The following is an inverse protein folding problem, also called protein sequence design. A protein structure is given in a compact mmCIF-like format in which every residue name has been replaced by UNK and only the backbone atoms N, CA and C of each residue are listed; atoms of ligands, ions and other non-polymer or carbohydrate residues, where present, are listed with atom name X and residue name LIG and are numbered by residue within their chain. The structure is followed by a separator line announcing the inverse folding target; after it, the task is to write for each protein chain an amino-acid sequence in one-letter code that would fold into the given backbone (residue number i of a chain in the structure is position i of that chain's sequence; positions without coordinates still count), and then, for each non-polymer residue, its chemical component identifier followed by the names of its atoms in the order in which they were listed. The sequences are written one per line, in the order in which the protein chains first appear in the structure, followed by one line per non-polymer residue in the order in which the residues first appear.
data_IF_498052020894
#
_entry.id   IF_498052020894
#
_cell.length_a   1.000
_cell.length_b   1.000
_cell.length_c   1.000
_cell.angle_alpha   90.00
_cell.angle_beta   90.00
_cell.angle_gamma   90.00
#
_symmetry.space_group_name_H-M   'P 1'
#
loop_
_entity.id
_entity.type
_entity.pdbx_description
1 polymer ?
#
# COMPACT_ATOMS: atom_id res chain seq x y z
N UNK A 1 9.00 -15.88 22.57
CA UNK A 1 7.69 -16.90 22.21
C UNK A 1 8.33 -16.89 20.04
N UNK A 2 8.08 -18.49 19.80
CA UNK A 2 8.43 -17.88 17.76
C UNK A 2 7.42 -17.08 17.70
N UNK A 3 7.56 -16.27 16.58
CA UNK A 3 6.61 -15.57 15.54
C UNK A 3 5.62 -16.17 15.35
N UNK A 4 4.56 -15.72 14.81
CA UNK A 4 3.69 -15.79 13.71
C UNK A 4 4.06 -16.86 12.41
N UNK A 5 3.25 -17.75 12.05
CA UNK A 5 3.59 -18.87 10.65
C UNK A 5 3.85 -17.84 10.02
N UNK A 6 4.57 -18.28 9.15
CA UNK A 6 5.26 -17.77 7.44
C UNK A 6 3.89 -17.87 6.39
N UNK A 7 3.06 -19.33 7.05
CA UNK A 7 2.64 -19.65 5.89
C UNK A 7 1.07 -19.14 5.92
N UNK A 8 0.54 -19.11 4.59
CA UNK A 8 -1.14 -18.66 4.93
C UNK A 8 -1.49 -19.65 5.34
N UNK A 9 -2.96 -19.23 5.67
CA UNK A 9 -4.18 -20.67 6.18
C UNK A 9 -4.53 -21.02 4.93
N UNK A 10 -4.36 -20.61 3.70
CA UNK A 10 -4.72 -21.28 2.40
C UNK A 10 -3.90 -20.78 1.72
N UNK A 11 -3.83 -21.68 0.26
CA UNK A 11 -2.78 -20.96 -0.91
C UNK A 11 -3.90 -20.24 -1.30
N UNK A 12 -3.10 -19.30 -2.27
CA UNK A 12 -3.76 -18.28 -3.50
C UNK A 12 -4.22 -19.35 -4.70
N UNK A 13 -5.53 -19.41 -4.86
CA UNK A 13 -6.24 -19.72 -6.18
C UNK A 13 -5.94 -19.77 -7.44
N UNK A 14 -6.01 -20.33 -8.16
CA UNK A 14 -5.68 -19.84 -9.82
C UNK A 14 -6.71 -18.68 -10.18
N UNK A 15 -7.78 -18.71 -9.56
CA UNK A 15 -9.08 -17.70 -10.08
C UNK A 15 -8.51 -16.29 -9.47
N UNK A 16 -8.03 -16.38 -7.97
CA UNK A 16 -7.61 -15.02 -7.63
C UNK A 16 -6.13 -14.17 -8.51
N UNK A 17 -5.01 -15.38 -8.71
CA UNK A 17 -4.33 -14.76 -9.88
C UNK A 17 -4.84 -14.42 -10.99
N UNK A 18 -5.50 -14.98 -11.98
CA UNK A 18 -6.75 -14.50 -12.85
C UNK A 18 -6.86 -13.22 -12.46
N UNK A 19 -7.53 -12.90 -11.59
CA UNK A 19 -8.60 -11.78 -11.26
C UNK A 19 -7.22 -10.53 -10.63
N UNK A 20 -6.36 -10.85 -10.15
CA UNK A 20 -5.21 -10.00 -10.13
C UNK A 20 -4.63 -9.28 -11.46
N UNK A 21 -4.34 -10.30 -12.11
CA UNK A 21 -3.92 -10.26 -13.62
C UNK A 21 -4.66 -9.21 -14.55
N UNK A 22 -6.19 -9.54 -14.40
CA UNK A 22 -7.17 -9.06 -15.32
C UNK A 22 -7.62 -7.88 -14.91
N UNK A 23 -7.72 -7.34 -13.50
CA UNK A 23 -8.74 -6.14 -12.63
C UNK A 23 -7.68 -5.54 -11.83
N UNK A 24 -5.87 -5.67 -12.02
CA UNK A 24 -5.08 -5.09 -11.04
C UNK A 24 -5.37 -4.94 -9.41
N UNK A 25 -5.66 -6.00 -9.19
CA UNK A 25 -6.57 -6.14 -8.04
C UNK A 25 -7.49 -7.66 -7.19
N UNK A 26 -6.78 -7.76 -5.95
CA UNK A 26 -7.52 -8.78 -5.62
C UNK A 26 -8.13 -8.94 -3.94
N UNK A 27 -8.76 -9.22 -3.89
CA UNK A 27 -9.41 -9.75 -2.39
C UNK A 27 -9.23 -10.97 -2.03
N UNK A 28 -8.54 -11.26 -1.23
CA UNK A 28 -7.96 -12.39 -0.57
C UNK A 28 -8.76 -12.95 1.07
N UNK A 29 -9.80 -13.41 1.14
CA UNK A 29 -10.37 -13.41 2.22
C UNK A 29 -9.88 -14.59 3.34
N UNK A 30 -9.35 -14.15 4.62
CA UNK A 30 -8.77 -15.35 5.59
C UNK A 30 -7.64 -15.87 5.62
N UNK A 31 -6.61 -15.20 4.44
CA UNK A 31 -5.70 -15.64 4.42
C UNK A 31 -4.60 -15.74 5.22
N UNK A 32 -4.60 -14.69 6.24
CA UNK A 32 -3.47 -14.35 7.23
C UNK A 32 -3.97 -14.47 8.32
N UNK A 33 -2.55 -15.52 9.05
CA UNK A 33 -2.98 -15.89 10.64
C UNK A 33 -3.45 -14.48 11.24
N UNK A 34 -4.58 -15.01 12.46
CA UNK A 34 -4.96 -13.53 13.25
C UNK A 34 -4.03 -13.61 13.97
N UNK A 35 -2.77 -13.95 14.15
CA UNK A 35 -1.77 -13.84 14.85
C UNK A 35 -0.73 -12.62 14.73
N UNK A 36 -0.83 -12.63 13.08
CA UNK A 36 0.01 -11.38 12.87
C UNK A 36 -1.09 -10.07 12.74
N UNK A 37 -2.36 -10.04 12.62
CA UNK A 37 -3.07 -9.09 13.16
C UNK A 37 -3.06 -8.43 14.90
N UNK A 38 -2.71 -8.98 15.83
CA UNK A 38 -2.86 -9.02 16.83
C UNK A 38 -1.03 -8.69 17.58
N UNK A 39 0.01 -9.07 16.33
CA UNK A 39 1.17 -8.57 16.53
C UNK A 39 1.35 -7.54 16.25
N UNK A 40 0.31 -6.45 15.50
CA UNK A 40 0.23 -5.60 14.83
C UNK A 40 -0.42 -4.32 15.35
N UNK A 41 -0.89 -4.59 16.71
CA UNK A 41 -1.75 -3.47 17.31
C UNK A 41 -1.02 -2.87 18.13
N UNK A 42 -0.97 -3.12 19.03
CA UNK A 42 -0.01 -2.44 20.04
C UNK A 42 1.08 -1.40 19.01
N UNK A 43 2.40 -2.09 18.32
CA UNK A 43 3.28 -1.00 17.22
C UNK A 43 2.55 -0.28 16.07
N UNK A 44 1.45 -0.42 16.25
CA UNK A 44 0.68 0.70 15.22
C UNK A 44 0.02 1.59 16.40
N UNK A 45 -0.22 0.93 17.22
CA UNK A 45 -0.96 2.03 17.98
C UNK A 45 0.33 3.24 18.70
N UNK A 46 1.49 2.70 19.02
CA UNK A 46 2.67 2.94 19.50
C UNK A 46 3.14 4.35 18.39
N UNK A 47 3.00 3.68 16.81
CA UNK A 47 3.39 4.36 15.76
C UNK A 47 2.47 5.92 15.60
N UNK A 48 0.65 5.51 15.71
CA UNK A 48 0.38 6.67 15.56
C UNK A 48 0.62 7.43 16.54
N UNK A 49 1.19 7.45 17.81
CA UNK A 49 1.41 8.17 18.95
C UNK A 49 2.82 9.29 18.76
N UNK A 50 3.64 8.67 17.65
CA UNK A 50 4.57 9.28 17.57
C UNK A 50 4.52 10.40 16.59
N UNK A 51 4.49 11.73 16.81
CA UNK A 51 4.75 12.77 15.47
C UNK A 51 5.69 12.46 14.23
N UNK A 52 7.11 11.88 15.15
CA UNK A 52 7.95 11.98 14.61
C UNK A 52 8.38 10.94 12.94
N UNK A 53 7.49 9.91 13.56
CA UNK A 53 7.24 8.92 12.41
C UNK A 53 5.86 8.61 11.57
N UNK A 54 4.62 9.90 12.03
CA UNK A 54 3.88 9.76 11.70
C UNK A 54 3.25 10.91 11.37
N UNK A 55 2.30 11.48 9.93
CA UNK A 55 1.89 12.66 9.82
C UNK A 55 0.41 12.72 9.85
N UNK A 56 0.35 13.63 10.31
CA UNK A 56 -1.40 14.00 10.75
C UNK A 56 -1.89 14.45 9.07
N UNK A 57 -2.27 13.73 8.27
CA UNK A 57 -2.95 13.90 6.64
C UNK A 57 -3.75 15.04 6.74
N UNK A 58 -4.99 14.83 7.69
CA UNK A 58 -5.92 16.16 8.05
C UNK A 58 -5.17 17.77 8.28
N UNK A 59 -4.04 17.80 8.82
CA UNK A 59 -3.43 18.84 8.80
C UNK A 59 -2.74 19.64 8.00
N UNK A 60 -2.58 18.36 6.95
CA UNK A 60 -0.97 18.17 5.70
C UNK A 60 -2.39 18.78 4.98
N UNK A 61 -3.34 18.32 4.91
CA UNK A 61 -4.52 18.66 3.91
C UNK A 61 -4.73 20.45 3.83
N UNK A 62 -4.90 20.63 4.92
CA UNK A 62 -5.50 22.09 5.36
C UNK A 62 -4.04 22.83 4.95
N UNK A 63 -3.01 22.89 5.11
CA UNK A 63 -1.95 23.51 4.58
C UNK A 63 -1.97 23.42 3.41
N UNK A 64 -1.93 22.63 1.99
CA UNK A 64 -1.82 22.27 0.84
C UNK A 64 -2.82 23.00 -0.09
N UNK A 65 -4.39 22.62 0.88
CA UNK A 65 -5.67 23.41 -0.24
C UNK A 65 -5.65 24.74 0.62
N UNK A 66 -5.22 25.40 1.59
CA UNK A 66 -5.63 26.40 2.43
C UNK A 66 -6.85 26.39 2.69
N UNK A 67 -7.71 25.41 2.90
CA UNK A 67 -9.12 24.95 3.19
C UNK A 67 -9.18 25.00 4.50
N UNK A 68 -10.08 25.83 5.60
CA UNK A 68 -10.10 25.61 6.87
C UNK A 68 -10.65 24.18 6.74
N UNK A 69 -10.28 23.79 7.87
CA UNK A 69 -10.80 22.19 8.60
C UNK A 69 -12.25 22.24 8.47
N UNK A 70 -12.70 20.97 8.00
CA UNK A 70 -13.92 21.02 8.09
C UNK A 70 -14.60 21.11 9.83
N UNK A 71 -15.61 21.85 10.33
CA UNK A 71 -15.93 22.19 11.53
C UNK A 71 -16.35 21.05 12.23
N UNK A 72 -17.55 19.86 11.52
CA UNK A 72 -17.81 18.59 11.77
C UNK A 72 -16.77 17.38 11.46
N UNK A 73 -15.77 17.90 10.88
CA UNK A 73 -14.20 16.93 10.89
C UNK A 73 -13.58 16.27 12.70
N UNK A 74 -14.56 15.53 13.49
CA UNK A 74 -14.15 15.09 14.72
C UNK A 74 -12.86 13.91 14.46
N UNK A 75 -12.76 13.30 13.73
CA UNK A 75 -11.40 12.38 13.56
C UNK A 75 -10.24 12.82 12.85
N UNK A 76 -8.86 12.15 12.80
CA UNK A 76 -8.19 12.60 12.05
C UNK A 76 -7.55 11.26 10.84
N UNK A 77 -7.02 11.35 10.07
CA UNK A 77 -6.22 10.54 9.25
C UNK A 77 -4.96 10.65 9.41
N UNK A 78 -4.22 9.80 10.11
CA UNK A 78 -2.56 9.80 10.80
C UNK A 78 -2.10 8.50 9.20
N UNK A 79 -0.79 9.09 9.01
CA UNK A 79 0.36 7.92 8.56
C UNK A 79 0.91 8.30 8.50
N UNK A 80 1.68 7.04 8.15
CA UNK A 80 3.82 6.89 8.02
C UNK A 80 4.16 6.15 7.27
N UNK A 81 4.93 6.20 6.97
CA UNK A 81 5.94 5.41 6.44
C UNK A 81 6.95 4.45 6.78
N UNK A 82 7.81 3.49 6.09
CA UNK A 82 9.18 2.99 6.45
C UNK A 82 9.35 2.43 8.00
N UNK A 83 8.32 2.01 8.51
CA UNK A 83 8.28 1.84 9.81
C UNK A 83 9.03 0.12 10.26
N UNK A 84 9.04 0.19 9.04
CA UNK A 84 9.89 -1.48 9.09
C UNK A 84 11.81 -1.56 9.55
N UNK A 85 11.94 -0.08 9.12
CA UNK A 85 13.29 -0.06 9.77
C UNK A 85 13.83 0.59 11.02
N UNK A 86 12.64 0.86 11.79
CA UNK A 86 12.66 1.20 13.26
C UNK A 86 12.08 0.28 13.98
N UNK A 87 10.61 -0.53 13.64
CA UNK A 87 10.22 -1.19 14.50
C UNK A 87 10.40 -2.67 14.21
N UNK A 88 10.68 -3.78 14.62
CA UNK A 88 10.82 -5.12 14.84
C UNK A 88 9.59 -5.87 14.34
N UNK A 89 8.30 -4.99 14.98
CA UNK A 89 7.05 -6.16 14.47
C UNK A 89 7.00 -5.77 12.84
N UNK A 90 6.88 -4.62 12.87
CA UNK A 90 6.57 -3.77 11.19
C UNK A 90 7.49 -4.76 10.40
N UNK A 91 9.48 -4.98 10.75
CA UNK A 91 9.97 -5.83 10.14
C UNK A 91 9.88 -7.26 9.92
N UNK A 92 9.40 -7.74 10.84
CA UNK A 92 9.03 -9.20 10.86
C UNK A 92 7.81 -9.29 10.01
N UNK A 93 6.65 -8.43 9.99
CA UNK A 93 5.61 -8.59 9.04
C UNK A 93 5.51 -8.41 8.02
N UNK A 94 6.47 -7.59 7.19
CA UNK A 94 7.00 -6.96 6.32
C UNK A 94 8.22 -8.12 5.72
N UNK A 95 8.70 -8.63 6.31
CA UNK A 95 10.04 -9.73 5.77
C UNK A 95 9.46 -11.32 6.17
N UNK A 96 8.76 -11.38 7.02
CA UNK A 96 8.74 -13.06 7.31
C UNK A 96 7.08 -13.54 7.27
N UNK A 97 6.20 -13.00 7.50
CA UNK A 97 4.47 -12.99 7.33
C UNK A 97 4.24 -13.99 5.88
N UNK A 98 3.12 -14.42 5.56
CA UNK A 98 3.04 -14.71 4.83
C UNK A 98 2.75 -13.68 3.30
N UNK A 99 2.62 -12.37 3.12
CA UNK A 99 2.59 -11.75 2.72
C UNK A 99 3.60 -11.84 1.40
N UNK A 100 4.85 -11.93 1.53
CA UNK A 100 6.18 -11.76 0.57
C UNK A 100 5.47 -13.21 -0.87
N UNK A 101 5.31 -14.12 -0.01
CA UNK A 101 4.96 -15.33 -0.95
C UNK A 101 3.49 -15.16 -1.43
N UNK A 102 2.75 -14.74 -1.11
CA UNK A 102 1.30 -13.64 -1.76
C UNK A 102 1.92 -13.40 -2.82
N UNK A 103 2.51 -12.18 -2.60
CA UNK A 103 3.31 -10.96 -3.53
C UNK A 103 4.02 -12.25 -4.74
N UNK A 104 4.91 -12.94 -4.72
CA UNK A 104 5.74 -14.24 -5.19
C UNK A 104 4.29 -14.85 -6.23
N UNK A 105 3.46 -15.25 -5.98
CA UNK A 105 2.28 -16.81 -6.34
C UNK A 105 1.92 -15.33 -7.52
N UNK A 106 0.93 -13.94 -7.24
CA UNK A 106 0.12 -13.06 -7.79
C UNK A 106 0.75 -12.34 -8.95
N UNK A 107 2.22 -12.26 -8.58
CA UNK A 107 2.95 -11.46 -9.92
C UNK A 107 4.02 -12.23 -10.63
N UNK A 108 3.37 -13.68 -10.59
CA UNK A 108 5.01 -14.82 -10.66
C UNK A 108 5.94 -14.16 -10.94
N UNK A 109 6.29 -13.96 -9.56
CA UNK A 109 7.72 -13.57 -9.56
C UNK A 109 8.71 -14.94 -9.05
N UNK A 110 9.78 -15.35 -9.18
CA UNK A 110 11.03 -16.28 -8.54
C UNK A 110 11.74 -15.41 -7.32
N UNK A 111 11.37 -14.01 -7.09
CA UNK A 111 12.17 -13.47 -6.50
C UNK A 111 11.13 -12.20 -6.06
N UNK A 112 11.14 -12.11 -4.50
CA UNK A 112 10.53 -10.56 -3.87
C UNK A 112 11.47 -9.69 -3.22
N UNK A 113 11.58 -8.76 -3.51
CA UNK A 113 12.21 -7.52 -2.82
C UNK A 113 11.23 -6.79 -1.91
N UNK A 114 11.08 -6.46 -0.53
CA UNK A 114 10.74 -5.17 0.40
C UNK A 114 10.89 -4.06 -0.32
N UNK A 115 10.11 -3.33 -0.23
CA UNK A 115 10.06 -1.87 -0.90
C UNK A 115 10.16 -0.83 0.20
N UNK A 116 8.83 -0.76 0.87
CA UNK A 116 8.65 0.06 1.81
C UNK A 116 6.91 -0.64 2.77
N UNK A 117 6.69 0.04 4.17
CA UNK A 117 5.76 -0.33 4.58
C UNK A 117 4.79 0.82 4.73
N UNK A 118 4.04 1.08 5.11
CA UNK A 118 3.06 2.30 5.79
C UNK A 118 1.72 1.66 6.54
N UNK A 119 1.74 2.83 7.70
CA UNK A 119 0.71 2.57 8.51
C UNK A 119 -0.53 3.68 8.51
N UNK A 120 -1.72 3.45 7.64
CA UNK A 120 -3.33 4.47 7.74
C UNK A 120 -4.05 3.95 8.23
N UNK A 121 -4.07 4.99 9.42
CA UNK A 121 -5.63 5.43 10.58
C UNK A 121 -6.31 6.06 10.03
N UNK A 122 -7.78 5.99 10.09
CA UNK A 122 -8.77 6.70 10.40
C UNK A 122 -9.82 6.85 11.43
N UNK A 123 -9.20 8.17 12.33
CA UNK A 123 -10.27 7.83 13.07
C UNK A 123 -11.91 8.03 13.31
N UNK A 124 -12.36 7.68 14.12
CA UNK A 124 -13.89 8.01 13.69
C UNK A 124 -14.55 9.78 13.41
N UNK A 125 -15.54 9.30 12.67
CA UNK A 125 -15.19 10.64 11.89
C UNK A 125 -14.43 11.40 11.11
N UNK A 126 -14.04 11.05 10.57
CA UNK A 126 -12.91 11.85 9.93
C UNK A 126 -13.19 11.77 8.84
N UNK A 127 -13.50 13.25 8.23
CA UNK A 127 -13.75 13.90 7.17
C UNK A 127 -12.55 13.27 5.69
N UNK A 128 -11.65 13.17 6.15
CA UNK A 128 -10.45 13.01 5.16
C UNK A 128 -10.25 11.65 3.94
N UNK A 129 -10.32 11.82 3.01
CA UNK A 129 -10.63 10.81 1.90
C UNK A 129 -8.88 10.86 1.62
N UNK A 130 -8.34 9.66 1.18
CA UNK A 130 -8.09 9.69 0.27
C UNK A 130 -7.95 9.90 -1.56
N UNK A 131 -7.08 10.82 -1.93
CA UNK A 131 -7.84 11.08 -3.70
C UNK A 131 -6.99 10.41 -4.52
N UNK A 132 -7.44 9.90 -5.67
CA UNK A 132 -7.44 8.37 -6.75
C UNK A 132 -6.02 9.47 -6.85
N UNK A 133 -5.14 8.21 -6.66
CA UNK A 133 -3.73 8.05 -7.44
C UNK A 133 -3.27 6.54 -7.58
N UNK A 134 -2.10 6.41 -7.73
CA UNK A 134 -1.39 5.40 -8.66
C UNK A 134 -0.06 5.26 -7.42
N UNK A 135 -0.04 4.42 -6.69
CA UNK A 135 1.33 4.34 -6.22
C UNK A 135 3.07 4.22 -7.07
N UNK A 136 2.55 3.74 -8.27
CA UNK A 136 3.88 3.62 -8.97
C UNK A 136 4.09 5.11 -8.90
N UNK A 137 3.66 6.18 -8.95
CA UNK A 137 3.92 7.57 -9.17
C UNK A 137 4.65 8.16 -7.82
N UNK A 138 4.83 7.45 -6.71
CA UNK A 138 5.23 7.92 -5.86
C UNK A 138 6.44 6.67 -5.95
N UNK A 139 6.78 5.92 -6.75
CA UNK A 139 8.11 5.03 -6.15
C UNK A 139 9.34 5.05 -7.18
N UNK A 140 10.44 5.69 -7.23
CA UNK A 140 11.51 5.36 -8.24
C UNK A 140 11.97 3.89 -8.66
N UNK A 141 11.02 3.11 -8.95
CA UNK A 141 10.89 1.85 -10.15
C UNK A 141 9.68 1.81 -11.08
N UNK A 142 10.05 0.95 -11.71
CA UNK A 142 9.32 0.74 -12.99
C UNK A 142 9.61 -0.94 -13.36
N UNK A 143 8.34 -1.36 -13.95
CA UNK A 143 8.31 -2.85 -14.45
C UNK A 143 6.57 -2.98 -13.78
N UNK A 144 6.43 -4.38 -14.20
CA UNK A 144 5.27 -4.76 -14.17
C UNK A 144 5.10 -5.52 -12.66
N UNK A 145 6.19 -5.91 -12.26
CA UNK A 145 5.89 -6.80 -10.83
C UNK A 145 6.04 -6.11 -9.59
N UNK A 146 5.16 -5.15 -9.40
CA UNK A 146 5.30 -4.05 -7.80
C UNK A 146 4.12 -4.26 -7.95
N UNK A 147 3.50 -4.73 -6.37
CA UNK A 147 2.57 -4.76 -5.88
C UNK A 147 1.97 -3.94 -4.65
N UNK A 148 1.17 -3.76 -3.82
CA UNK A 148 0.88 -3.44 -2.38
C UNK A 148 -0.28 -4.55 -2.27
N UNK A 149 0.60 -4.39 -0.36
CA UNK A 149 -0.72 -5.56 0.39
C UNK A 149 -1.26 -5.07 1.41
N UNK A 150 -2.46 -4.87 1.55
CA UNK A 150 -3.42 -4.42 2.15
C UNK A 150 -4.34 -5.27 3.15
N UNK A 151 -3.60 -4.81 4.49
CA UNK A 151 -4.17 -5.51 5.45
C UNK A 151 -4.89 -4.71 6.28
N UNK A 152 -6.12 -4.97 6.78
CA UNK A 152 -6.90 -4.29 7.92
C UNK A 152 -6.64 -4.68 8.85
N UNK A 153 -6.96 -4.09 10.16
CA UNK A 153 -6.68 -4.22 11.55
C UNK A 153 -8.18 -4.54 12.30
N UNK A 154 -9.05 -3.95 11.76
CA UNK A 154 -10.42 -3.71 12.10
C UNK A 154 -11.12 -3.89 11.18
N UNK A 155 -12.37 -4.22 11.24
CA UNK A 155 -13.35 -4.34 10.08
C UNK A 155 -13.55 -3.49 8.98
N UNK A 156 -13.79 -3.58 7.98
CA UNK A 156 -13.85 -2.48 7.13
C UNK A 156 -15.06 -2.70 5.71
N UNK A 157 -15.81 -1.59 5.95
CA UNK A 157 -16.65 -0.98 4.81
C UNK A 157 -16.85 0.26 4.25
N UNK A 158 -17.76 0.42 3.81
CA UNK A 158 -18.38 1.61 2.73
C UNK A 158 -17.81 2.78 3.40
N UNK A 159 -18.52 2.44 5.42
CA UNK A 159 -19.12 3.27 6.08
C UNK A 159 -18.21 4.00 6.59
N UNK A 160 -16.91 2.97 7.26
CA UNK A 160 -15.28 2.95 7.71
C UNK A 160 -14.65 3.43 6.56
N UNK A 161 -14.67 3.88 5.45
CA UNK A 161 -13.97 4.23 4.70
C UNK A 161 -12.85 3.14 3.47
N UNK A 162 -13.93 2.07 2.86
CA UNK A 162 -13.21 1.02 2.38
C UNK A 162 -12.70 1.83 0.99
N UNK A 163 -11.24 1.13 0.74
CA UNK A 163 -10.53 1.17 -0.33
C UNK A 163 -11.39 0.93 -1.88
N UNK A 164 -11.39 2.13 -2.78
CA UNK A 164 -12.22 1.88 -4.35
C UNK A 164 -10.81 1.63 -4.80
N UNK A 165 -10.96 0.46 -5.83
CA UNK A 165 -10.13 0.33 -7.00
C UNK A 165 -10.75 0.61 -8.55
N UNK A 166 -9.84 1.17 -9.11
CA UNK A 166 -10.33 1.40 -10.82
C UNK A 166 -9.89 0.09 -11.15
N UNK A 167 -10.59 -1.24 -11.31
CA UNK A 167 -10.40 -2.24 -12.29
C UNK A 167 -9.65 -1.85 -13.35
N UNK A 168 -8.01 -2.87 -13.69
CA UNK A 168 -8.05 -2.53 -15.09
C UNK A 168 -7.36 -1.56 -15.59
N UNK A 169 -7.13 -0.71 -14.89
CA UNK A 169 -6.49 0.50 -14.67
C UNK A 169 -5.11 0.56 -14.71
N UNK A 170 -4.23 -0.05 -14.34
CA UNK A 170 -2.90 -0.71 -14.09
C UNK A 170 -2.34 -1.37 -15.86
N UNK A 171 -3.23 -1.24 -16.80
CA UNK A 171 -3.04 -1.86 -18.22
C UNK A 171 -3.15 -1.05 -19.59
N UNK A 172 -3.13 0.36 -18.12
CA UNK A 172 -3.00 1.73 -19.26
C UNK A 172 -2.04 1.78 -19.99
N UNK A 173 -1.02 1.73 -19.28
CA UNK A 173 0.98 1.92 -19.37
C UNK A 173 0.98 3.22 -19.31
N UNK A 174 -0.15 4.35 -18.85
CA UNK A 174 0.60 5.30 -18.31
C UNK A 174 0.59 5.45 -16.57
N UNK A 175 1.77 6.37 -16.48
CA UNK A 175 2.08 6.46 -14.88
C UNK A 175 1.73 7.90 -14.62
N UNK A 176 0.99 8.02 -13.98
CA UNK A 176 0.02 9.44 -13.43
C UNK A 176 0.84 9.97 -12.20
N UNK A 177 0.94 11.25 -12.48
CA UNK A 177 1.44 12.50 -11.65
C UNK A 177 0.98 12.17 -9.94
N UNK A 178 1.95 11.58 -9.28
CA UNK A 178 1.27 11.76 -7.85
C UNK A 178 1.01 12.99 -7.20
N UNK A 179 -0.02 12.76 -6.33
CA UNK A 179 -0.85 14.13 -5.79
C UNK A 179 -0.26 14.05 -4.33
N UNK A 180 -0.76 14.97 -3.76
CA UNK A 180 -0.72 15.39 -2.01
C UNK A 180 -1.08 14.07 -1.32
N UNK A 181 -2.15 12.66 -1.76
CA UNK A 181 -2.48 11.87 -1.25
C UNK A 181 -3.51 11.94 -0.98
N UNK A 182 -3.93 13.30 0.07
CA UNK A 182 -5.22 14.06 0.43
C UNK A 182 -6.19 15.11 -0.47
N UNK A 183 -5.13 15.38 -1.28
CA UNK A 183 -5.53 16.31 -2.57
C UNK A 183 -5.47 15.86 -3.81
N UNK A 184 -6.16 16.15 -4.74
CA UNK A 184 -6.38 16.13 -5.97
C UNK A 184 -4.81 16.65 -6.64
N UNK A 185 -4.14 17.84 -6.41
CA UNK A 185 -3.08 18.90 -6.58
C UNK A 185 -2.24 17.78 -6.32
N UNK A 186 -1.64 18.01 -7.62
CA UNK A 186 0.01 17.27 -8.20
C UNK A 186 1.06 17.80 -7.14
N UNK A 187 1.81 16.60 -6.75
CA UNK A 187 3.30 17.36 -6.31
C UNK A 187 4.35 18.07 -6.88
N UNK A 188 4.88 18.77 -6.34
CA UNK A 188 5.39 19.77 -7.44
C UNK A 188 6.85 19.63 -7.91
N UNK A 189 7.01 20.14 -9.43
CA UNK A 189 7.93 19.28 -9.80
C UNK A 189 7.70 17.99 -10.43
N UNK A 190 6.49 17.18 -9.72
CA UNK A 190 6.38 15.76 -10.74
C UNK A 190 5.43 15.63 -11.71
N UNK A 191 6.51 14.58 -12.79
CA UNK A 191 5.57 14.32 -13.85
C UNK A 191 5.12 13.15 -14.07
N UNK A 192 3.76 12.88 -15.40
CA UNK A 192 3.43 12.41 -15.22
C UNK A 192 2.10 12.00 -16.05
N UNK A 193 1.14 11.29 -16.79
CA UNK A 193 -0.09 11.57 -17.20
C UNK A 193 -1.33 12.46 -15.99
N UNK A 194 -2.26 13.06 -16.26
CA UNK A 194 -3.01 13.74 -15.90
C UNK A 194 -3.63 12.84 -14.99
N UNK A 195 -4.17 12.51 -13.39
CA UNK A 195 -5.18 11.53 -13.17
C UNK A 195 -6.65 11.48 -13.70
N UNK A 196 -7.16 10.44 -14.31
CA UNK A 196 -8.44 10.71 -15.12
C UNK A 196 -9.93 11.44 -14.23
N UNK A 197 -10.91 11.70 -14.13
CA UNK A 197 -12.08 12.22 -13.35
C UNK A 197 -12.76 10.78 -13.34
N UNK A 198 -13.01 10.01 -12.51
CA UNK A 198 -13.57 9.18 -12.12
C UNK A 198 -14.73 9.17 -11.26
N UNK A 199 -16.16 9.05 -11.80
CA UNK A 199 -16.99 9.23 -10.32
C UNK A 199 -17.40 7.93 -9.92
N UNK A 200 -18.90 7.77 -8.82
CA UNK A 200 -18.55 7.01 -8.17
C UNK A 200 -19.76 5.99 -8.28
N UNK A 201 -20.30 6.13 -9.49
CA UNK A 201 -20.94 5.27 -10.49
C UNK A 201 -20.22 4.62 -11.49
N UNK A 202 -18.64 4.68 -11.97
CA UNK A 202 -18.20 4.24 -12.39
C UNK A 202 -18.28 2.64 -12.28
N UNK A 203 -18.48 1.65 -13.11
CA UNK A 203 -18.86 0.38 -12.87
C UNK A 203 -17.55 -0.14 -12.90
N UNK A 204 -16.80 0.29 -13.28
CA UNK A 204 -14.74 -0.15 -12.68
C UNK A 204 -14.52 -0.03 -11.51
N UNK A 205 -15.33 0.65 -10.63
CA UNK A 205 -14.42 0.81 -9.42
C UNK A 205 -15.63 -0.36 -8.32
N UNK A 206 -14.58 -1.04 -8.04
CA UNK A 206 -15.07 -1.87 -6.93
C UNK A 206 -14.61 -1.74 -5.40
N UNK A 207 -15.12 -1.69 -4.26
CA UNK A 207 -14.42 -1.86 -2.80
C UNK A 207 -15.22 -3.17 -2.34
N UNK A 208 -13.96 -3.61 -1.57
CA UNK A 208 -14.50 -4.49 -0.99
C UNK A 208 -14.72 -4.31 0.66
N UNK A 209 -15.87 -4.88 1.41
CA UNK A 209 -15.71 -5.59 2.43
C UNK A 209 -14.75 -6.21 3.67
N UNK A 210 -14.07 -5.82 4.27
CA UNK A 210 -12.63 -7.17 4.44
C UNK A 210 -12.76 -7.32 5.97
N UNK A 211 -12.04 -8.77 6.30
CA UNK A 211 -12.18 -8.30 7.77
C UNK A 211 -10.80 -8.70 8.38
N UNK A 212 -10.04 -8.40 9.55
CA UNK A 212 -8.79 -8.63 9.97
C UNK A 212 -8.86 -9.91 9.71
N UNK A 213 -7.63 -10.36 9.12
CA UNK A 213 -7.27 -11.91 8.18
C UNK A 213 -7.34 -12.15 7.27
N UNK A 214 -8.04 -10.56 6.15
CA UNK A 214 -8.31 -10.74 5.08
C UNK A 214 -6.91 -9.66 4.48
N UNK A 215 -6.54 -9.94 2.81
CA UNK A 215 -5.77 -9.13 2.36
C UNK A 215 -5.91 -8.47 1.24
N UNK A 216 -6.09 -7.16 1.09
CA UNK A 216 -6.29 -6.87 -0.61
C UNK A 216 -5.46 -6.57 -0.99
N UNK A 217 -4.54 -7.15 -2.38
CA UNK A 217 -3.27 -7.26 -3.08
C UNK A 217 -3.87 -6.14 -4.37
N UNK A 218 -3.23 -5.32 -4.65
CA UNK A 218 -2.94 -4.44 -5.91
C UNK A 218 -2.18 -4.48 -6.99
N UNK A 219 -2.12 -4.06 -7.91
CA UNK A 219 -0.95 -3.36 -8.70
C UNK A 219 -0.38 -2.15 -8.45
N UNK A 220 0.92 -1.74 -8.10
CA UNK A 220 1.15 -0.46 -8.38
C UNK A 220 0.72 0.39 -9.15
N UNK A 221 0.57 0.26 -10.16
CA UNK A 221 -0.09 0.96 -11.22
C UNK A 221 -2.05 0.84 -11.18
N UNK A 222 -2.22 0.19 -10.65
CA UNK A 222 -3.52 0.66 -10.48
C UNK A 222 -4.44 2.03 -9.64
N UNK A 223 -5.34 2.04 -10.01
CA UNK A 223 -5.71 3.29 -9.53
C UNK A 223 -6.46 3.38 -8.26
N UNK A 224 -6.37 3.72 -7.56
CA UNK A 224 -7.38 3.70 -6.32
C UNK A 224 -7.61 5.00 -5.31
N UNK A 225 -8.49 5.38 -4.16
CA UNK A 225 -8.72 5.75 -3.66
C UNK A 225 -9.71 5.68 -2.18
N UNK A 226 -9.62 6.12 -1.04
CA UNK A 226 -10.61 5.52 -0.21
C UNK A 226 -11.18 6.98 0.64
N UNK A 227 -12.48 6.65 0.98
CA UNK A 227 -13.54 7.44 1.31
C UNK A 227 -13.16 8.08 3.12
N UNK A 228 -13.80 8.76 3.59
CA UNK A 228 -14.02 9.71 4.44
C UNK A 228 -13.95 8.06 5.67
N UNK A 229 -13.54 8.17 6.69
CA UNK A 229 -14.76 7.01 7.98
C UNK A 229 -15.50 7.93 8.22
N UNK A 230 -16.79 7.99 8.02
CA UNK A 230 -17.91 8.35 8.38
C UNK A 230 -18.55 7.54 9.72
N UNK A 231 -18.08 6.15 10.39
CA UNK A 231 -18.51 5.65 11.41
C UNK A 231 -18.15 6.92 12.87
N UNK A 232 -19.12 6.63 13.72
CA UNK A 232 -18.94 7.70 15.28
C UNK A 232 -18.19 6.71 15.82
N UNK A 233 -17.85 5.31 15.92
CA UNK A 233 -17.37 4.94 17.08
C UNK A 233 -16.29 3.79 16.36
N UNK A 234 -16.25 3.05 15.01
CA UNK A 234 -15.18 2.40 14.47
C UNK A 234 -13.81 3.32 14.16
N UNK A 235 -12.84 2.38 14.45
CA UNK A 235 -11.12 3.22 14.10
C UNK A 235 -11.13 2.38 12.41
N UNK A 236 -10.34 2.93 11.31
CA UNK A 236 -9.91 2.06 10.27
C UNK A 236 -8.24 2.26 11.01
N UNK A 237 -7.65 1.37 10.87
CA UNK A 237 -6.09 0.90 10.82
C UNK A 237 -5.79 -0.12 9.49
N UNK A 238 -5.16 0.43 9.22
CA UNK A 238 -4.19 -0.89 7.90
C UNK A 238 -3.53 -0.34 7.91
N UNK A 239 -2.10 -1.52 7.47
CA UNK A 239 -1.08 -1.87 7.08
C UNK A 239 -0.89 -2.57 5.93
N UNK A 240 0.22 -1.81 5.02
CA UNK A 240 0.27 -1.64 3.58
C UNK A 240 1.80 -2.30 3.67
N UNK A 241 1.81 -2.72 2.71
CA UNK A 241 3.49 -3.88 2.16
C UNK A 241 3.74 -3.28 1.02
N UNK A 242 4.61 -2.93 0.15
CA UNK A 242 5.11 -3.13 -1.15
C UNK A 242 6.12 -3.65 -1.25
N UNK A 243 5.59 -4.18 -2.39
CA UNK A 243 6.71 -5.64 -2.61
C UNK A 243 7.34 -5.49 -4.60
N UNK A 244 8.09 -5.86 -4.84
CA UNK A 244 9.03 -5.77 -5.76
C UNK A 244 9.51 -6.96 -6.42
N UNK A 245 9.24 -7.46 -7.60
CA UNK A 245 9.65 -8.93 -8.04
C UNK A 245 10.49 -8.60 -9.01
N UNK A 246 11.19 -9.88 -9.49
CA UNK A 246 12.07 -9.88 -10.46
C UNK A 246 11.87 -9.17 -11.88
N UNK A 247 12.59 -8.71 -12.45
CA UNK A 247 12.60 -7.79 -13.85
C UNK A 247 11.83 -6.11 -13.76
N UNK A 248 11.98 -5.98 -11.94
CA UNK A 248 12.14 -4.28 -11.86
C UNK A 248 13.02 -3.93 -11.90
N UNK A 249 13.21 -2.71 -11.98
CA UNK A 249 14.17 -1.57 -12.19
C UNK A 249 14.37 -0.52 -11.71
N UNK A 250 15.23 0.46 -11.10
CA UNK A 250 15.02 1.56 -11.40
C UNK A 250 14.60 3.02 -11.89
N UNK A 251 14.07 3.70 -11.38
CA UNK A 251 13.60 4.73 -12.49
C UNK A 251 13.39 5.69 -11.30
N UNK A 252 14.22 6.96 -11.32
CA UNK A 252 14.22 8.36 -10.45
C UNK A 252 13.37 8.94 -11.62
N UNK A 253 11.98 9.86 -10.42
CA UNK A 253 11.38 10.58 -11.08
C UNK A 253 11.70 11.45 -10.60
N UNK A 254 11.27 12.97 -11.50
CA UNK A 254 11.55 14.15 -10.83
C UNK A 254 9.87 14.19 -9.94
N UNK A 255 10.22 15.28 -8.63
CA UNK A 255 9.27 15.71 -7.79
C UNK A 255 8.92 14.70 -7.11
N UNK A 256 9.21 13.34 -7.06
CA UNK A 256 8.77 12.23 -6.20
C UNK A 256 9.49 12.77 -4.86
N UNK A 257 9.07 11.77 -3.99
CA UNK A 257 10.03 12.26 -2.46
C UNK A 257 10.90 10.76 -2.63
N UNK A 258 12.39 11.06 -2.11
CA UNK A 258 13.30 10.17 -2.00
C UNK A 258 13.50 9.71 -0.77
N UNK A 259 13.78 8.36 -0.71
CA UNK A 259 14.01 7.56 0.17
C UNK A 259 15.69 7.21 0.81
N UNK A 260 15.59 7.77 2.21
CA UNK A 260 16.99 7.78 2.51
C UNK A 260 17.99 6.11 2.88
N UNK A 261 17.14 5.73 2.67
CA UNK A 261 17.47 4.27 2.77
C UNK A 261 17.79 3.34 1.74
N UNK A 262 17.17 3.89 0.54
CA UNK A 262 17.24 3.48 -0.80
C UNK A 262 18.88 3.73 -1.24
N UNK A 263 19.46 3.20 -2.35
CA UNK A 263 20.76 4.06 -2.09
C UNK A 263 20.28 5.04 -3.48
N UNK A 264 21.38 6.17 -2.75
CA UNK A 264 21.29 7.73 -3.79
C UNK A 264 21.41 7.81 -4.64
N UNK A 265 20.51 8.66 -5.23
CA UNK A 265 20.01 9.05 -6.82
C UNK A 265 21.39 8.65 -7.80
N UNK A 266 22.15 9.47 -7.31
CA UNK A 266 23.77 9.24 -7.63
C UNK A 266 24.14 7.98 -8.36
N UNK A 267 24.09 7.13 -6.92
CA UNK A 267 24.53 6.05 -7.14
C UNK A 267 23.67 5.02 -8.56
N UNK A 268 22.75 4.94 -8.27
CA UNK A 268 21.56 4.10 -9.18
C UNK A 268 21.73 5.13 -10.28
N UNK A 269 21.02 4.32 -11.40
CA UNK A 269 20.92 5.30 -13.03
C UNK A 269 19.61 4.31 -12.70
N UNK A 270 18.35 5.13 -13.77
CA UNK A 270 17.40 4.76 -14.61
C UNK A 270 17.57 3.77 -15.19
N UNK A 271 17.31 2.39 -15.30
CA UNK A 271 17.37 1.24 -15.68
C UNK A 271 17.88 0.19 -15.42
N UNK A 272 19.12 0.44 -14.06
CA UNK A 272 19.74 -0.19 -13.33
C UNK A 272 18.87 -1.50 -12.11
N UNK A 273 19.06 -2.68 -12.25
CA UNK A 273 17.85 -3.48 -11.90
C UNK A 273 17.72 -3.93 -10.63
N UNK A 274 16.61 -3.73 -9.39
CA UNK A 274 16.88 -4.19 -8.51
C UNK A 274 17.66 -5.04 -7.62
N UNK A 275 18.40 -4.94 -7.05
CA UNK A 275 19.07 -5.82 -6.41
C UNK A 275 19.36 -6.27 -4.71
N UNK A 276 19.67 -6.82 -4.53
CA UNK A 276 19.48 -7.32 -2.79
C UNK A 276 20.39 -6.35 -1.99
N UNK A 277 19.13 -5.26 -1.51
CA UNK A 277 20.16 -4.05 -0.45
C UNK A 277 19.24 -3.81 1.10
N UNK A 278 20.06 -3.39 1.69
CA UNK A 278 19.62 -3.29 3.14
C UNK A 278 18.39 -2.65 3.37
N UNK A 279 18.15 -1.35 2.27
CA UNK A 279 17.26 -0.49 1.69
C UNK A 279 15.55 -1.15 1.06
N UNK A 280 16.39 -2.15 0.46
CA UNK A 280 15.49 -3.48 -0.56
C UNK A 280 15.78 -4.66 -0.46
N UNK A 281 15.53 -5.31 0.67
CA UNK A 281 15.95 -6.33 1.30
C UNK A 281 15.46 -7.54 0.05
N UNK A 282 15.69 -9.10 -0.34
CA UNK A 282 15.12 -9.97 -0.71
C UNK A 282 14.60 -10.61 0.56
N UNK A 283 13.01 -10.96 0.35
CA UNK A 283 12.23 -11.43 1.82
C UNK A 283 11.77 -12.75 1.40
N UNK A 284 11.90 -12.81 -0.36
CA UNK A 284 11.62 -14.30 -0.77
C UNK A 284 12.11 -14.42 -1.66
N UNK A 285 12.53 -16.05 -2.36
CA UNK A 285 12.35 -16.48 -3.10
C UNK A 285 11.78 -17.92 -3.39
N UNK A 286 11.20 -18.55 -4.98
CA UNK A 286 10.52 -19.37 -5.00
C UNK A 286 11.61 -21.07 -4.83
N UNK A 287 11.18 -21.61 -4.28
CA UNK A 287 12.01 -22.92 -4.28
C UNK A 287 11.72 -24.11 -5.14
N UNK A 288 12.90 -23.91 -5.91
CA UNK A 288 13.22 -24.93 -7.23
C UNK A 288 12.59 -26.11 -6.51
N UNK A 289 11.55 -26.56 -7.08
CA UNK A 289 10.75 -27.93 -7.14
C UNK A 289 9.43 -27.58 -6.82
N UNK A 290 8.60 -26.40 -6.35
CA UNK A 290 7.21 -25.91 -6.28
C UNK A 290 6.73 -25.46 -8.13
N UNK A 291 5.62 -26.83 -7.87
CA UNK A 291 5.27 -26.83 -9.79
C UNK A 291 4.18 -25.22 -9.98
N UNK A 292 4.64 -24.79 -11.32
CA UNK A 292 3.68 -23.64 -11.73
C UNK A 292 2.42 -23.99 -11.50
#
# INVERSE_FOLDING_TARGET
MPGPTAHPLRPVTAGEVAAFGRDGVVHLPAILPAAWIDHLVDPVEATIADPEVTTDMTALRATVSGASLDPDNTGRFLSGVDHWLHDPAFASFATTSPLPAIAGVLMDADRIHLYEDSVLVKEPGTAEATALHQDLGYFHLAGDRICTTWVPLDPVDFETGAVAYLRGSHRSGLVHRPNWFVSDEPLPGSEGAPIPEVTDDDPRLVRFTVQPGDVVVHHAATLHCAGPNRSSSTRRRAVSVRYCGDGVHHLVRAGTPTKAHHPPHGEIRSGDPVVDHPGCPVVWERTIGSTR
#
